data_IF_807251767891
#
_entry.id   IF_807251767891
#
_cell.length_a   1.000
_cell.length_b   1.000
_cell.length_c   1.000
_cell.angle_alpha   90.00
_cell.angle_beta   90.00
_cell.angle_gamma   90.00
#
_symmetry.space_group_name_H-M   'P 1'
#
loop_
_entity.id
_entity.type
_entity.pdbx_description
1 polymer ?
#
# COMPACT_ATOMS: atom_id res chain seq x y z
N UNK A 1 -10.05 -19.03 31.42
CA UNK A 1 -9.22 -17.64 31.04
C UNK A 1 -8.33 -17.21 31.90
N UNK A 2 -7.05 -16.81 31.42
CA UNK A 2 -6.33 -15.77 32.38
C UNK A 2 -6.79 -14.24 32.75
N UNK A 3 -6.92 -14.16 33.99
CA UNK A 3 -7.06 -12.60 34.46
C UNK A 3 -5.94 -11.94 34.05
N UNK A 4 -6.80 -11.50 32.59
CA UNK A 4 -6.33 -10.26 32.47
C UNK A 4 -6.27 -8.70 32.42
N UNK A 5 -7.42 -8.68 33.21
CA UNK A 5 -8.01 -7.10 33.73
C UNK A 5 -6.92 -6.60 34.20
N UNK A 6 -6.80 -5.11 33.53
CA UNK A 6 -5.94 -4.01 33.73
C UNK A 6 -4.82 -3.94 33.29
N UNK A 7 -4.56 -5.40 32.37
CA UNK A 7 -3.27 -5.26 31.21
C UNK A 7 -3.68 -3.90 30.59
N UNK A 8 -2.40 -3.23 29.75
CA UNK A 8 -2.92 -2.51 28.98
C UNK A 8 -1.59 -2.82 28.00
N UNK A 9 -2.02 -3.05 26.45
CA UNK A 9 -1.84 -2.95 25.31
C UNK A 9 -1.08 -1.92 24.81
N UNK A 10 0.27 -1.66 24.32
CA UNK A 10 0.60 -0.48 23.39
C UNK A 10 0.65 -1.29 22.02
N UNK A 11 -0.10 -0.39 21.13
CA UNK A 11 -0.32 -0.52 19.81
C UNK A 11 0.62 0.63 18.73
N UNK A 12 0.84 0.20 17.64
CA UNK A 12 1.51 1.43 16.78
C UNK A 12 0.69 0.98 15.25
N UNK A 13 0.07 1.80 14.56
CA UNK A 13 -0.15 1.87 12.97
C UNK A 13 -0.39 2.95 12.51
N UNK A 14 -0.53 3.35 11.34
CA UNK A 14 -0.47 4.51 10.50
C UNK A 14 -1.84 5.00 10.61
N UNK A 15 -1.91 6.36 10.44
CA UNK A 15 -3.44 7.17 10.41
C UNK A 15 -4.41 7.19 9.35
N UNK A 16 -4.89 6.06 9.39
CA UNK A 16 -5.81 5.81 8.88
C UNK A 16 -7.13 5.82 9.18
N UNK A 17 -8.44 5.78 8.30
CA UNK A 17 -9.49 5.97 9.11
C UNK A 17 -10.15 4.45 9.51
N UNK A 18 -9.70 3.64 9.29
CA UNK A 18 -9.72 1.56 10.11
C UNK A 18 -8.90 1.90 11.10
N UNK A 19 -7.73 2.28 11.35
CA UNK A 19 -6.95 2.72 12.77
C UNK A 19 -7.31 3.62 13.63
N UNK A 20 -7.94 4.83 12.95
CA UNK A 20 -8.85 5.67 14.04
C UNK A 20 -9.83 5.14 14.06
N UNK A 21 -10.42 4.21 13.36
CA UNK A 21 -11.68 3.52 13.94
C UNK A 21 -11.23 2.62 15.29
N UNK A 22 -10.18 1.95 14.74
CA UNK A 22 -9.86 0.99 16.35
C UNK A 22 -9.61 1.30 17.54
N UNK A 23 -8.50 2.38 16.93
CA UNK A 23 -8.39 3.34 18.11
C UNK A 23 -9.18 4.09 19.40
N UNK A 24 -10.41 4.34 17.98
CA UNK A 24 -11.22 5.25 18.93
C UNK A 24 -12.60 4.49 19.67
N UNK A 25 -13.09 3.45 19.09
CA UNK A 25 -14.36 2.54 19.06
C UNK A 25 -13.58 1.33 19.35
N UNK A 26 -12.88 0.28 18.74
CA UNK A 26 -13.03 -0.89 18.74
C UNK A 26 -11.91 -1.59 20.24
N UNK A 27 -10.69 -0.35 20.31
CA UNK A 27 -10.48 -0.56 21.33
C UNK A 27 -11.11 -0.49 23.04
N UNK A 28 -11.93 0.60 23.42
CA UNK A 28 -12.67 1.07 23.79
C UNK A 28 -14.37 -0.59 24.16
N UNK A 29 -14.61 -1.19 22.83
CA UNK A 29 -15.75 -2.10 23.18
C UNK A 29 -14.25 -3.38 23.54
N UNK A 30 -12.91 -3.49 22.84
CA UNK A 30 -12.51 -4.75 23.39
C UNK A 30 -12.24 -4.50 25.37
N UNK A 31 -11.80 -2.78 25.72
CA UNK A 31 -11.75 -2.72 27.13
C UNK A 31 -12.77 -3.42 27.82
N UNK A 32 -14.12 -2.95 27.31
CA UNK A 32 -15.39 -3.33 28.28
C UNK A 32 -16.08 -4.65 27.97
N UNK A 33 -15.54 -5.07 27.16
CA UNK A 33 -15.78 -6.49 26.80
C UNK A 33 -14.23 -7.65 27.62
N UNK A 34 -13.43 -7.32 28.02
CA UNK A 34 -11.68 -8.09 28.51
C UNK A 34 -11.47 -7.37 29.36
N UNK A 35 -11.61 -6.21 30.37
CA UNK A 35 -10.74 -5.61 30.85
C UNK A 35 -9.43 -5.24 30.88
N UNK A 36 -9.22 -5.66 29.57
CA UNK A 36 -7.65 -4.83 28.81
C UNK A 36 -8.00 -3.91 27.95
N UNK A 37 -7.33 -2.70 28.70
CA UNK A 37 -6.71 -1.24 27.80
C UNK A 37 -6.25 -2.01 26.80
N UNK A 38 -6.76 -1.06 25.03
CA UNK A 38 -5.75 -1.26 24.26
C UNK A 38 -5.31 0.44 24.07
N UNK A 39 -4.33 0.86 24.15
CA UNK A 39 -3.65 1.96 23.69
C UNK A 39 -3.29 2.18 21.99
N UNK A 40 -3.88 2.03 20.70
CA UNK A 40 -3.07 2.53 19.68
C UNK A 40 -2.70 4.22 19.32
N UNK A 41 -1.76 4.32 19.32
CA UNK A 41 -0.68 5.07 18.80
C UNK A 41 -0.95 5.13 17.13
N UNK A 42 -1.57 6.11 16.50
CA UNK A 42 -2.27 6.27 15.22
C UNK A 42 -1.17 7.83 14.60
N UNK A 43 -0.38 7.37 13.65
CA UNK A 43 0.02 8.22 13.41
C UNK A 43 1.05 8.42 11.66
N UNK A 44 1.68 9.30 11.59
CA UNK A 44 2.19 9.20 9.59
C UNK A 44 2.94 7.71 9.65
N UNK A 45 3.01 7.32 8.20
CA UNK A 45 3.58 6.20 7.90
C UNK A 45 5.18 5.94 8.11
N UNK A 46 5.94 7.11 7.72
CA UNK A 46 7.55 7.05 8.05
C UNK A 46 6.89 7.11 9.61
N UNK A 47 6.90 7.50 10.70
CA UNK A 47 6.49 7.77 12.01
C UNK A 47 6.79 6.66 12.61
N UNK A 48 5.67 5.92 12.33
CA UNK A 48 5.17 4.12 12.66
C UNK A 48 6.31 3.37 12.10
N UNK A 49 6.68 3.39 11.01
CA UNK A 49 7.76 2.45 10.65
C UNK A 49 9.19 2.66 11.17
N UNK A 50 9.32 3.84 11.60
CA UNK A 50 10.96 4.41 12.25
C UNK A 50 10.91 3.93 13.71
N UNK A 51 9.27 3.75 14.36
CA UNK A 51 9.26 3.59 15.88
C UNK A 51 9.15 2.64 15.87
N UNK A 52 8.38 1.72 15.29
CA UNK A 52 8.38 -0.24 15.41
C UNK A 52 9.96 -0.53 15.37
N UNK A 53 10.60 0.00 14.33
CA UNK A 53 12.00 -0.80 13.57
C UNK A 53 12.51 -0.23 14.81
N UNK A 54 12.64 0.76 15.38
CA UNK A 54 13.74 1.02 16.18
C UNK A 54 13.47 0.40 17.50
N UNK A 55 12.30 0.41 17.96
CA UNK A 55 11.77 -0.71 19.30
C UNK A 55 11.96 -1.70 18.83
N UNK A 56 11.79 -2.99 18.21
CA UNK A 56 12.41 -3.66 18.05
C UNK A 56 14.09 -3.99 17.41
N UNK A 57 14.52 -3.28 16.85
CA UNK A 57 16.31 -2.72 17.13
C UNK A 57 17.00 -3.03 18.67
N UNK A 58 16.23 -2.13 19.61
CA UNK A 58 16.34 -1.76 20.52
C UNK A 58 16.26 -2.88 21.88
N UNK A 59 15.00 -4.22 21.22
CA UNK A 59 14.76 -4.78 22.20
C UNK A 59 13.91 -4.32 23.34
N UNK A 60 13.45 -3.35 23.07
CA UNK A 60 12.80 -2.28 24.20
C UNK A 60 11.32 -2.90 24.86
N UNK A 61 10.50 -3.12 23.66
CA UNK A 61 9.16 -3.78 23.97
C UNK A 61 8.53 -3.05 24.15
N UNK A 62 8.18 -1.62 23.29
CA UNK A 62 7.54 -0.41 23.78
C UNK A 62 5.21 -0.88 23.27
N UNK A 63 6.29 -1.43 22.19
CA UNK A 63 4.67 -1.84 21.42
C UNK A 63 4.64 -3.32 21.25
N UNK A 64 3.59 -3.40 21.78
CA UNK A 64 3.06 -5.30 22.00
C UNK A 64 2.02 -5.52 20.95
N UNK A 65 1.76 -4.95 19.90
CA UNK A 65 1.74 -4.86 18.26
C UNK A 65 1.52 -3.87 17.64
N UNK A 66 2.18 -4.13 15.98
CA UNK A 66 2.17 -3.17 15.46
C UNK A 66 1.36 -3.76 13.39
N UNK A 67 1.03 -2.26 13.41
CA UNK A 67 0.44 -2.18 12.02
C UNK A 67 2.10 -2.43 10.90
N UNK A 68 1.60 -3.37 10.09
CA UNK A 68 2.49 -3.81 9.05
C UNK A 68 2.28 -4.33 7.56
N UNK A 69 2.77 -3.18 6.60
CA UNK A 69 2.22 -3.41 5.33
C UNK A 69 2.70 -4.67 4.72
N UNK A 70 2.22 -5.20 3.40
CA UNK A 70 2.14 -6.71 3.21
C UNK A 70 3.94 -6.35 2.05
N UNK A 71 4.39 -5.02 1.61
CA UNK A 71 5.74 -4.97 0.81
C UNK A 71 7.16 -4.60 1.91
N UNK A 72 6.57 -4.38 3.41
CA UNK A 72 7.60 -4.02 4.25
C UNK A 72 7.81 -5.66 5.01
N UNK A 73 6.61 -6.62 5.24
CA UNK A 73 7.00 -7.40 6.19
C UNK A 73 8.40 -8.11 6.17
N UNK A 74 8.82 -8.50 4.38
CA UNK A 74 10.04 -9.10 4.76
C UNK A 74 11.36 -8.93 5.85
N UNK A 75 11.76 -7.31 6.05
CA UNK A 75 12.68 -6.74 6.89
C UNK A 75 12.19 -7.02 8.00
N UNK A 76 10.47 -7.23 8.65
CA UNK A 76 10.21 -7.91 9.91
C UNK A 76 10.94 -9.91 10.03
N UNK A 77 10.30 -10.23 9.05
CA UNK A 77 10.79 -11.55 8.40
C UNK A 77 12.35 -12.25 8.45
N UNK A 78 12.95 -11.13 7.90
CA UNK A 78 14.37 -11.28 8.06
C UNK A 78 15.23 -10.88 9.48
N UNK A 79 14.90 -10.55 10.15
CA UNK A 79 15.00 -10.25 11.62
C UNK A 79 14.74 -10.46 12.74
N UNK A 80 13.67 -11.74 12.20
CA UNK A 80 12.87 -12.43 13.97
C UNK A 80 11.69 -11.13 14.29
N UNK A 81 11.28 -10.66 13.80
CA UNK A 81 11.03 -9.36 15.15
C UNK A 81 8.98 -9.54 15.49
N UNK A 82 9.04 -10.86 14.38
CA UNK A 82 7.09 -11.06 14.38
C UNK A 82 7.20 -12.47 14.91
N UNK A 83 6.07 -12.51 16.06
CA UNK A 83 5.65 -13.76 16.24
C UNK A 83 4.98 -14.73 15.07
N UNK A 84 5.66 -15.99 15.00
CA UNK A 84 4.77 -17.31 14.35
C UNK A 84 3.29 -17.13 14.94
N UNK A 85 2.50 -16.63 14.19
CA UNK A 85 1.26 -16.87 14.72
C UNK A 85 0.41 -18.34 14.72
N UNK A 86 1.06 -19.13 14.09
CA UNK A 86 0.42 -20.14 13.41
C UNK A 86 0.58 -21.44 14.55
N UNK A 87 2.53 -21.29 14.60
CA UNK A 87 3.19 -22.03 16.04
C UNK A 87 2.57 -21.49 16.82
N UNK A 88 2.59 -20.28 17.74
CA UNK A 88 1.64 -19.77 18.51
C UNK A 88 0.33 -20.39 19.33
N UNK A 89 -0.48 -20.60 18.04
CA UNK A 89 -1.59 -20.96 18.22
C UNK A 89 -2.15 -22.56 18.43
N UNK A 90 -0.64 -23.14 17.86
CA UNK A 90 -0.99 -24.54 17.60
C UNK A 90 -0.37 -25.07 18.91
N UNK A 91 0.91 -24.48 19.59
CA UNK A 91 1.21 -24.85 20.57
C UNK A 91 0.41 -24.44 22.10
N UNK A 92 -0.81 -23.64 22.00
CA UNK A 92 -1.47 -22.98 22.76
C UNK A 92 -2.63 -22.35 22.08
N UNK A 93 -3.54 -23.76 22.20
CA UNK A 93 -4.83 -23.71 20.99
C UNK A 93 -5.97 -22.84 22.46
N UNK A 94 -5.33 -22.79 23.50
CA UNK A 94 -6.99 -21.78 24.07
C UNK A 94 -6.58 -20.11 24.06
N UNK A 95 -5.06 -19.82 23.49
CA UNK A 95 -5.19 -18.41 23.17
C UNK A 95 -6.29 -17.54 21.82
N UNK A 96 -6.82 -18.51 21.35
CA UNK A 96 -7.97 -18.07 20.32
C UNK A 96 -9.00 -18.51 20.34
N UNK A 97 -10.21 -17.53 20.22
CA UNK A 97 -11.53 -17.92 20.44
C UNK A 97 -12.02 -19.35 19.64
N UNK A 98 -12.49 -19.84 19.93
CA UNK A 98 -13.26 -20.92 19.54
C UNK A 98 -13.86 -20.65 17.67
N UNK A 99 -13.97 -19.59 17.52
CA UNK A 99 -14.56 -18.84 16.05
C UNK A 99 -13.44 -18.48 15.47
N UNK A 100 -12.20 -18.31 16.10
CA UNK A 100 -11.21 -17.91 15.27
C UNK A 100 -10.74 -18.74 14.42
N UNK A 101 -10.37 -18.39 12.80
CA UNK A 101 -10.16 -19.10 12.00
C UNK A 101 -9.31 -18.30 11.02
N UNK A 102 -7.95 -18.48 10.29
CA UNK A 102 -7.64 -18.03 9.71
C UNK A 102 -8.06 -18.13 8.00
N UNK A 103 -8.91 -19.24 7.88
CA UNK A 103 -9.65 -19.67 6.48
C UNK A 103 -10.49 -18.56 6.27
N UNK A 104 -10.82 -17.35 7.49
CA UNK A 104 -11.87 -17.02 7.34
C UNK A 104 -11.76 -15.29 7.03
N UNK A 105 -10.22 -15.18 6.83
CA UNK A 105 -9.95 -14.08 6.55
C UNK A 105 -9.94 -14.06 4.62
N UNK A 106 -9.79 -12.98 3.99
CA UNK A 106 -9.32 -12.84 2.60
C UNK A 106 -8.21 -13.27 2.67
N UNK A 107 -7.51 -13.67 1.17
CA UNK A 107 -6.56 -14.41 0.45
C UNK A 107 -5.60 -13.73 0.98
N UNK A 108 -5.50 -12.24 0.88
CA UNK A 108 -4.65 -11.51 0.88
C UNK A 108 -3.93 -11.52 2.43
N UNK A 109 -3.85 -12.50 3.13
CA UNK A 109 -3.47 -13.49 4.36
C UNK A 109 -2.56 -13.79 3.80
N UNK A 110 -2.39 -14.56 2.46
CA UNK A 110 -1.22 -15.29 1.92
C UNK A 110 0.31 -14.09 1.98
N UNK A 111 0.05 -12.79 1.68
CA UNK A 111 1.17 -11.62 1.99
C UNK A 111 1.93 -11.85 3.42
N UNK A 112 1.26 -11.99 4.46
CA UNK A 112 1.95 -12.24 5.64
C UNK A 112 2.47 -14.05 5.82
N UNK A 113 2.66 -14.63 4.83
CA UNK A 113 2.94 -16.28 5.08
C UNK A 113 4.73 -15.97 4.74
N UNK A 114 5.69 -17.09 5.43
CA UNK A 114 6.37 -17.43 5.50
C UNK A 114 6.23 -18.96 3.93
N UNK A 115 8.03 -19.27 3.66
CA UNK A 115 7.44 -20.65 2.31
C UNK A 115 7.20 -21.87 3.29
N UNK A 116 6.75 -21.61 4.26
CA UNK A 116 6.18 -23.09 5.33
C UNK A 116 4.77 -22.88 5.02
N UNK A 117 4.13 -21.91 5.08
CA UNK A 117 2.77 -21.60 5.01
C UNK A 117 2.13 -20.91 6.46
N UNK A 118 3.30 -20.82 8.00
CA UNK A 118 3.47 -20.20 8.75
C UNK A 118 2.87 -18.49 9.13
N UNK A 119 1.79 -17.74 9.49
CA UNK A 119 1.63 -16.95 9.51
C UNK A 119 1.80 -16.04 10.47
N UNK A 120 2.02 -14.74 10.17
CA UNK A 120 2.85 -13.77 10.99
C UNK A 120 2.12 -12.55 11.20
N UNK A 121 1.22 -12.08 10.56
CA UNK A 121 0.33 -11.26 10.81
C UNK A 121 -1.34 -11.50 10.06
N UNK A 122 -2.17 -10.75 10.26
CA UNK A 122 -3.74 -10.88 9.70
C UNK A 122 -3.71 -9.94 9.44
N UNK A 123 -4.89 -9.31 8.61
CA UNK A 123 -5.54 -8.63 7.74
C UNK A 123 -6.22 -7.43 8.55
N UNK A 124 -5.83 -5.79 8.37
CA UNK A 124 -6.99 -5.26 9.46
C UNK A 124 -7.38 -4.48 8.53
N UNK A 125 -7.05 -3.90 7.24
CA UNK A 125 -7.86 -3.57 6.38
C UNK A 125 -6.93 -3.93 4.37
N UNK A 126 -8.01 -4.20 3.34
CA UNK A 126 -7.55 -4.13 2.34
C UNK A 126 -8.10 -3.00 1.58
N UNK A 127 -7.24 -2.10 0.66
CA UNK A 127 -7.90 -1.30 -0.37
C UNK A 127 -7.31 -1.63 -2.17
N UNK A 128 -8.24 -0.97 -2.26
CA UNK A 128 -7.89 -0.89 -3.77
C UNK A 128 -7.53 -0.12 -4.50
N UNK A 129 -6.43 -0.04 -5.30
CA UNK A 129 -6.02 1.39 -6.13
C UNK A 129 -7.37 1.50 -7.53
N UNK A 130 -7.80 2.56 -7.90
CA UNK A 130 -8.87 2.74 -8.57
C UNK A 130 -7.94 3.52 -9.38
N UNK A 131 -8.48 3.81 -11.01
CA UNK A 131 -8.42 4.70 -11.74
C UNK A 131 -9.82 5.88 -11.76
N UNK A 132 -9.33 6.60 -11.37
CA UNK A 132 -10.58 8.07 -11.38
C UNK A 132 -9.99 8.64 -12.16
N UNK A 133 -11.35 9.41 -13.08
CA UNK A 133 -11.58 10.53 -13.99
C UNK A 133 -12.44 11.76 -13.98
N UNK A 134 -12.11 12.99 -14.21
CA UNK A 134 -13.55 14.08 -14.14
C UNK A 134 -14.63 13.57 -15.46
N UNK A 135 -15.40 13.06 -14.87
CA UNK A 135 -16.47 12.48 -15.67
C UNK A 135 -17.30 13.72 -16.48
N UNK A 136 -17.13 14.62 -15.62
CA UNK A 136 -17.82 16.41 -16.06
C UNK A 136 -16.96 16.25 -17.61
N UNK A 137 -15.59 16.30 -17.37
CA UNK A 137 -15.03 16.78 -18.56
C UNK A 137 -14.91 15.94 -19.76
N UNK A 138 -14.95 14.38 -19.22
CA UNK A 138 -15.28 13.56 -20.45
C UNK A 138 -16.15 13.19 -21.08
N UNK A 139 -17.29 14.06 -20.56
CA UNK A 139 -18.79 13.77 -20.99
C UNK A 139 -19.14 15.18 -21.50
N UNK A 140 -18.15 16.04 -21.69
CA UNK A 140 -18.49 17.29 -22.28
C UNK A 140 -18.26 17.13 -24.15
N UNK A 141 -19.37 17.58 -25.04
CA UNK A 141 -19.18 17.30 -26.21
C UNK A 141 -18.56 18.24 -27.25
N UNK A 142 -17.81 19.34 -26.56
CA UNK A 142 -16.50 20.24 -27.16
C UNK A 142 -15.16 19.81 -26.66
N UNK A 143 -15.17 19.25 -25.36
CA UNK A 143 -13.71 18.59 -25.24
C UNK A 143 -13.80 16.93 -26.25
N UNK A 144 -14.86 16.42 -26.21
CA UNK A 144 -14.67 15.17 -27.00
C UNK A 144 -14.44 15.53 -28.65
N UNK A 145 -14.73 16.04 -29.28
CA UNK A 145 -15.14 16.78 -30.38
C UNK A 145 -13.30 16.93 -30.82
N UNK A 146 -12.94 17.92 -30.07
CA UNK A 146 -11.77 18.59 -29.60
C UNK A 146 -10.42 17.18 -29.81
N UNK A 147 -10.27 16.56 -28.66
CA UNK A 147 -9.53 15.71 -28.64
C UNK A 147 -9.74 14.71 -29.56
N UNK A 148 -11.52 14.31 -30.40
CA UNK A 148 -11.08 13.30 -31.82
C UNK A 148 -10.77 13.91 -32.93
N UNK A 149 -10.43 15.50 -33.14
CA UNK A 149 -9.77 15.90 -33.76
C UNK A 149 -8.25 15.99 -34.12
N UNK A 150 -7.92 16.04 -32.79
CA UNK A 150 -6.41 15.80 -32.35
C UNK A 150 -5.56 14.56 -32.34
N UNK A 151 -6.75 13.05 -31.97
CA UNK A 151 -5.96 12.00 -31.61
C UNK A 151 -6.77 11.24 -32.65
N UNK A 152 -7.78 11.12 -32.95
CA UNK A 152 -8.48 9.98 -34.27
C UNK A 152 -9.49 9.54 -33.76
N UNK A 153 -9.76 9.47 -32.60
CA UNK A 153 -10.11 8.47 -31.92
C UNK A 153 -11.07 9.40 -30.49
N UNK A 154 -12.53 8.24 -30.05
CA UNK A 154 -13.12 9.15 -29.59
C UNK A 154 -12.46 9.19 -27.95
N UNK A 155 -12.30 10.36 -27.08
CA UNK A 155 -11.96 10.36 -25.31
C UNK A 155 -13.30 9.44 -24.66
N UNK A 156 -11.86 7.96 -23.78
CA UNK A 156 -12.58 7.42 -23.01
C UNK A 156 -11.43 7.68 -22.13
N UNK A 157 -11.59 6.89 -20.45
CA UNK A 157 -11.20 6.07 -19.71
C UNK A 157 -9.89 5.49 -20.22
N UNK A 158 -8.84 5.56 -20.04
CA UNK A 158 -7.79 4.80 -20.74
C UNK A 158 -7.49 3.46 -20.50
N UNK A 159 -7.40 2.38 -21.55
CA UNK A 159 -7.36 1.14 -21.34
C UNK A 159 -5.80 0.22 -22.16
N UNK A 160 -5.15 1.72 -22.32
CA UNK A 160 -3.30 1.66 -22.92
C UNK A 160 -2.85 2.58 -22.20
N UNK A 161 -1.78 2.47 -22.33
CA UNK A 161 -0.79 3.31 -21.99
C UNK A 161 -0.60 4.58 -22.87
N UNK A 162 -0.34 4.15 -24.14
CA UNK A 162 -0.85 5.13 -25.05
C UNK A 162 -1.98 5.89 -24.90
N UNK A 163 -3.27 5.29 -24.88
CA UNK A 163 -4.49 6.22 -24.52
C UNK A 163 -4.35 7.35 -23.00
N UNK A 164 -4.02 6.73 -22.30
CA UNK A 164 -3.04 7.42 -20.90
C UNK A 164 -2.63 8.04 -21.39
N UNK A 165 -1.27 8.44 -21.94
CA UNK A 165 -0.31 9.52 -22.34
C UNK A 165 -1.67 10.45 -22.93
N UNK A 166 -2.23 9.62 -24.33
CA UNK A 166 -3.06 10.78 -25.03
C UNK A 166 -3.93 11.95 -24.05
N UNK A 167 -4.62 11.02 -23.46
CA UNK A 167 -5.58 11.70 -22.23
C UNK A 167 -4.82 13.11 -21.53
N UNK A 168 -3.61 12.33 -21.10
CA UNK A 168 -3.02 13.48 -20.10
C UNK A 168 -2.42 14.66 -21.04
N UNK A 169 -1.18 14.79 -21.81
CA UNK A 169 -1.00 15.26 -22.57
C UNK A 169 -1.95 16.24 -23.04
N UNK A 170 -3.03 15.80 -23.77
CA UNK A 170 -4.75 16.64 -24.59
C UNK A 170 -5.45 17.39 -22.98
N UNK A 171 -5.64 16.41 -21.42
CA UNK A 171 -5.82 17.81 -20.94
C UNK A 171 -4.76 18.90 -20.18
N UNK A 172 -3.72 18.44 -20.45
CA UNK A 172 -2.68 19.23 -20.04
C UNK A 172 -2.85 20.28 -21.02
N UNK A 173 -2.49 20.49 -22.38
CA UNK A 173 -2.39 21.60 -23.48
C UNK A 173 -3.63 21.92 -23.29
N UNK A 174 -4.68 21.52 -23.43
CA UNK A 174 -6.26 21.71 -22.97
C UNK A 174 -6.69 22.76 -22.24
N UNK A 175 -5.67 22.83 -20.51
CA UNK A 175 -5.71 23.77 -19.39
C UNK A 175 -5.23 25.19 -19.98
N UNK A 176 -4.09 24.67 -20.18
CA UNK A 176 -3.18 25.82 -20.96
C UNK A 176 -3.92 26.70 -21.97
N UNK A 177 -4.37 26.19 -22.97
CA UNK A 177 -5.20 26.67 -24.51
C UNK A 177 -6.16 27.50 -23.41
N UNK A 178 -6.64 27.29 -22.57
CA UNK A 178 -7.56 27.71 -21.78
C UNK A 178 -7.75 28.34 -20.87
N UNK A 179 -6.41 28.59 -20.07
CA UNK A 179 -6.34 29.68 -19.32
C UNK A 179 -6.83 28.86 -17.64
N UNK A 180 -7.06 27.77 -17.36
CA UNK A 180 -7.35 26.55 -16.53
C UNK A 180 -6.32 26.07 -15.98
N UNK A 181 -6.31 26.10 -14.36
CA UNK A 181 -5.74 25.22 -13.61
C UNK A 181 -6.23 23.92 -13.92
N UNK A 182 -5.74 23.44 -14.85
CA UNK A 182 -6.02 22.19 -15.48
C UNK A 182 -4.51 20.73 -15.94
N UNK A 183 -4.10 20.48 -14.96
CA UNK A 183 -3.13 19.00 -15.39
C UNK A 183 -3.78 17.99 -15.89
N UNK A 184 -3.25 17.25 -16.81
CA UNK A 184 -3.64 15.54 -17.35
C UNK A 184 -3.30 14.81 -16.29
N UNK A 185 -2.88 14.47 -15.43
CA UNK A 185 -3.05 13.23 -14.25
C UNK A 185 -2.73 13.70 -13.56
N UNK A 186 -2.44 13.14 -12.35
CA UNK A 186 -1.82 12.78 -11.14
C UNK A 186 -1.70 11.35 -10.42
N UNK A 187 0.36 11.67 -10.06
CA UNK A 187 0.77 10.21 -9.73
C UNK A 187 1.72 10.54 -8.36
N UNK A 188 1.24 9.62 -7.38
CA UNK A 188 2.13 9.95 -6.25
C UNK A 188 3.76 10.25 -6.72
N UNK A 189 4.28 11.06 -6.63
CA UNK A 189 5.52 11.42 -7.36
C UNK A 189 6.76 12.45 -6.28
N UNK A 190 6.18 11.88 -5.36
CA UNK A 190 7.09 12.23 -3.78
C UNK A 190 8.90 11.42 -4.04
N UNK A 191 10.03 12.71 -4.00
CA UNK A 191 11.27 11.86 -4.17
C UNK A 191 11.47 11.53 -2.66
N UNK A 192 11.73 10.37 -2.66
CA UNK A 192 12.73 9.88 -1.20
C UNK A 192 11.61 9.51 -0.43
N UNK A 193 10.07 9.35 -0.77
CA UNK A 193 9.44 8.83 -0.19
C UNK A 193 8.48 7.79 -0.27
N UNK A 194 8.05 6.71 0.30
CA UNK A 194 7.83 5.48 -0.12
C UNK A 194 6.17 5.69 -1.09
N UNK A 195 5.30 6.59 -0.68
CA UNK A 195 4.41 6.55 -2.23
C UNK A 195 4.81 6.14 -3.46
N UNK A 196 5.86 6.90 -3.87
CA UNK A 196 6.49 7.10 -4.72
C UNK A 196 6.49 5.71 -5.62
N UNK A 197 7.49 5.15 -4.53
CA UNK A 197 7.49 3.61 -4.62
C UNK A 197 6.91 2.35 -4.77
N UNK A 198 5.22 2.87 -3.69
CA UNK A 198 4.05 2.00 -4.14
C UNK A 198 3.77 2.48 -5.79
N UNK A 199 3.39 3.75 -5.92
CA UNK A 199 2.87 4.09 -7.42
C UNK A 199 3.32 3.30 -8.17
N UNK A 200 4.77 3.09 -8.53
CA UNK A 200 5.34 2.51 -9.28
C UNK A 200 5.46 1.03 -9.47
N UNK A 201 5.57 0.78 -8.36
CA UNK A 201 5.47 -1.11 -7.91
C UNK A 201 4.46 -1.45 -7.96
N UNK A 202 3.35 -1.18 -7.25
CA UNK A 202 1.77 -1.95 -7.43
C UNK A 202 0.89 -0.88 -8.57
N UNK A 203 1.32 0.31 -9.10
CA UNK A 203 0.26 0.24 -10.42
C UNK A 203 0.68 0.27 -11.83
N UNK A 204 2.23 0.91 -11.65
CA UNK A 204 2.61 1.09 -13.08
C UNK A 204 3.97 -0.35 -13.45
N UNK A 205 4.34 -0.70 -13.00
CA UNK A 205 5.25 -1.88 -13.35
C UNK A 205 4.12 -2.95 -13.26
N UNK A 206 3.29 -3.25 -12.83
CA UNK A 206 2.66 -4.30 -12.76
C UNK A 206 1.67 -4.27 -14.30
N UNK A 207 1.54 -2.89 -15.27
CA UNK A 207 0.49 -3.12 -16.33
C UNK A 207 1.76 -3.14 -17.46
N UNK A 208 3.04 -3.03 -16.95
CA UNK A 208 4.28 -4.08 -18.29
C UNK A 208 4.77 -5.57 -18.31
N UNK A 209 3.93 -5.89 -17.15
CA UNK A 209 4.01 -6.99 -16.95
C UNK A 209 5.27 -7.48 -15.88
N UNK A 210 5.85 -6.63 -15.02
CA UNK A 210 7.27 -6.56 -14.20
C UNK A 210 6.36 -6.79 -12.72
N UNK A 211 6.67 -8.12 -12.03
CA UNK A 211 5.95 -8.40 -11.10
C UNK A 211 7.03 -9.01 -9.66
N UNK A 212 8.25 -9.45 -10.52
CA UNK A 212 8.82 -10.02 -9.56
C UNK A 212 10.22 -9.52 -8.67
N UNK A 213 10.14 -9.39 -7.47
CA UNK A 213 11.35 -9.16 -7.34
C UNK A 213 12.34 -9.41 -7.20
N UNK A 214 12.61 -11.26 -6.87
CA UNK A 214 13.13 -11.99 -6.97
C UNK A 214 13.74 -12.44 -5.69
N UNK A 215 12.74 -12.24 -4.49
CA UNK A 215 13.10 -12.58 -3.20
C UNK A 215 13.40 -13.80 -3.12
N UNK A 216 13.96 -14.21 -2.36
CA UNK A 216 14.59 -15.69 -2.35
C UNK A 216 13.96 -15.78 -0.20
N UNK A 217 13.08 -16.29 -0.20
CA UNK A 217 11.88 -16.68 1.03
C UNK A 217 12.91 -17.54 2.38
N UNK A 218 14.34 -18.19 2.28
CA UNK A 218 15.26 -18.45 3.20
C UNK A 218 16.09 -17.41 4.03
N UNK A 219 16.58 -16.57 2.80
CA UNK A 219 16.82 -15.47 3.38
C UNK A 219 16.66 -13.84 3.49
N UNK A 220 15.52 -13.97 3.01
CA UNK A 220 14.57 -12.28 2.31
C UNK A 220 15.50 -11.69 1.26
N UNK A 221 16.67 -12.03 1.05
CA UNK A 221 16.71 -10.77 -0.34
C UNK A 221 16.49 -10.88 -1.43
N UNK A 222 16.44 -10.23 -2.07
CA UNK A 222 16.01 -10.07 -3.63
C UNK A 222 17.34 -9.80 -4.55
N UNK A 223 17.02 -10.56 -5.19
CA UNK A 223 18.20 -10.72 -6.50
C UNK A 223 17.77 -10.74 -8.18
N UNK A 224 18.72 -10.63 -9.14
CA UNK A 224 17.99 -11.13 -10.26
C UNK A 224 18.30 -12.27 -10.47
N UNK A 225 19.73 -13.07 -9.87
CA UNK A 225 19.52 -14.79 -9.68
C UNK A 225 18.34 -15.48 -9.45
N UNK A 226 17.36 -14.86 -8.31
CA UNK A 226 16.13 -15.63 -8.03
C UNK A 226 14.81 -15.12 -8.64
N UNK A 227 15.37 -14.49 -10.19
CA UNK A 227 14.20 -13.91 -11.47
C UNK A 227 13.81 -13.18 -11.14
N UNK A 228 14.25 -12.11 -10.49
CA UNK A 228 14.55 -10.19 -10.46
C UNK A 228 14.04 -9.56 -11.15
N UNK A 229 12.85 -9.09 -11.64
CA UNK A 229 12.79 -8.92 -13.23
C UNK A 229 12.46 -6.69 -12.71
N UNK A 230 13.43 -6.27 -11.61
CA UNK A 230 13.42 -4.96 -11.76
C UNK A 230 14.53 -4.54 -12.36
N UNK A 231 15.17 -4.34 -12.85
CA UNK A 231 16.35 -4.14 -13.62
C UNK A 231 16.10 -4.63 -15.49
N UNK A 232 15.17 -5.36 -15.62
CA UNK A 232 15.01 -6.01 -16.41
C UNK A 232 14.38 -4.52 -17.73
N UNK A 233 14.64 -4.75 -19.15
CA UNK A 233 13.97 -3.33 -20.07
C UNK A 233 12.61 -2.78 -20.12
N UNK A 234 11.49 -4.45 -19.59
CA UNK A 234 10.45 -3.56 -19.32
C UNK A 234 10.35 -2.92 -17.92
N UNK A 235 11.17 -3.42 -16.95
CA UNK A 235 11.37 -2.23 -15.47
C UNK A 235 11.91 -0.72 -16.12
N UNK A 236 12.53 -0.68 -17.24
CA UNK A 236 13.17 0.47 -17.48
C UNK A 236 12.22 1.58 -18.28
N UNK A 237 11.54 0.52 -18.81
CA UNK A 237 10.04 1.61 -20.35
C UNK A 237 9.15 1.57 -18.81
N UNK A 238 8.37 1.01 -18.16
CA UNK A 238 7.80 1.24 -17.45
C UNK A 238 8.21 2.43 -16.35
N UNK A 239 9.49 2.66 -15.73
CA UNK A 239 10.00 3.54 -15.29
C UNK A 239 9.91 4.99 -16.23
N UNK A 240 10.23 4.88 -17.51
CA UNK A 240 10.39 6.31 -18.31
C UNK A 240 9.35 6.37 -18.68
N UNK A 241 8.14 5.49 -18.85
CA UNK A 241 6.61 5.98 -18.37
C UNK A 241 6.02 6.83 -17.52
N UNK A 242 6.35 6.38 -16.61
CA UNK A 242 5.76 7.07 -15.40
C UNK A 242 6.52 8.11 -14.84
N UNK A 243 7.93 8.29 -15.57
CA UNK A 243 8.85 9.69 -15.27
C UNK A 243 8.56 10.73 -16.82
N UNK A 244 7.76 10.37 -18.00
CA UNK A 244 7.17 10.90 -18.78
C UNK A 244 5.80 11.69 -17.67
N UNK A 245 4.71 10.94 -17.32
CA UNK A 245 3.56 11.44 -16.88
C UNK A 245 4.04 13.04 -15.85
N UNK A 246 5.25 13.04 -15.56
CA UNK A 246 5.79 14.60 -14.72
C UNK A 246 5.52 15.48 -15.72
N UNK A 247 5.74 15.32 -16.41
CA UNK A 247 5.39 16.46 -17.90
C UNK A 247 3.64 17.18 -17.83
N UNK A 248 2.73 16.32 -17.68
CA UNK A 248 1.01 16.43 -17.19
C UNK A 248 0.35 16.53 -16.00
N UNK A 249 1.55 16.78 -14.99
CA UNK A 249 1.22 16.49 -13.87
C UNK A 249 1.33 18.16 -12.43
N UNK A 250 0.60 18.35 -11.97
CA UNK A 250 0.93 19.94 -11.21
C UNK A 250 2.17 19.94 -10.66
N UNK A 251 2.56 21.34 -10.64
CA UNK A 251 4.56 21.32 -10.15
C UNK A 251 4.67 20.64 -9.06
N UNK A 252 3.96 20.65 -8.29
CA UNK A 252 3.83 19.69 -7.11
C UNK A 252 3.49 18.54 -6.68
N UNK A 253 3.05 17.67 -8.02
CA UNK A 253 3.33 16.18 -7.64
C UNK A 253 4.15 15.28 -6.99
N UNK A 254 5.88 15.89 -7.72
CA UNK A 254 7.03 15.45 -6.95
C UNK A 254 7.44 15.75 -5.10
N UNK A 255 6.35 16.29 -4.64
CA UNK A 255 6.47 16.68 -3.40
C UNK A 255 4.64 16.05 -2.68
N UNK A 256 3.91 15.38 -3.37
CA UNK A 256 2.97 14.99 -2.96
C UNK A 256 3.11 13.60 -2.60
N UNK A 257 2.24 12.68 -1.80
CA UNK A 257 2.16 11.36 -1.13
C UNK A 257 0.90 11.58 -0.74
#
# INVERSE_FOLDING_TARGET
AANCEGVTLQGISESTPPSRYAAEVLAKDFEAATGIKVELEATSWDQMYSKAINDMQAGTGIYDFVYIEQDIIYSYLANDYLTNLTKLLADNPNLASPDFDFAKFTSFIDNFKDAEGNIYGVPMEAFLKVYLYRKDLFSDPAIQEAFKAAYGYDLAPATTHQQYQDNADFFTQYGEDNGLELWGTTVQGNTGHSSSFYEFFESIAPTFGVYNWGINQENWKASVENGGEMNSDKAKEALAFWVGLLADEPPEATAST
#
